data_IF_354057524997
#
_entry.id   IF_354057524997
#
_cell.length_a   1.000
_cell.length_b   1.000
_cell.length_c   1.000
_cell.angle_alpha   90.00
_cell.angle_beta   90.00
_cell.angle_gamma   90.00
#
_symmetry.space_group_name_H-M   'P 1'
#
loop_
_entity.id
_entity.type
_entity.pdbx_description
1 polymer ?
#
# COMPACT_ATOMS: atom_id res chain seq x y z
N UNK A 1 23.10 -38.67 -17.74
CA UNK A 1 21.68 -39.41 -16.40
C UNK A 1 21.11 -38.37 -16.05
N UNK A 2 19.67 -38.02 -16.28
CA UNK A 2 19.09 -36.94 -15.48
C UNK A 2 18.91 -38.05 -14.05
N UNK A 3 19.44 -37.58 -12.80
CA UNK A 3 18.96 -37.81 -11.75
C UNK A 3 17.09 -37.12 -11.71
N UNK A 4 16.34 -37.98 -11.27
CA UNK A 4 15.07 -37.71 -11.20
C UNK A 4 15.04 -37.63 -10.22
N UNK A 5 14.65 -36.46 -8.89
CA UNK A 5 14.93 -35.95 -7.23
C UNK A 5 13.65 -37.02 -6.58
N UNK A 6 13.71 -38.02 -5.59
CA UNK A 6 13.61 -38.34 -4.93
C UNK A 6 12.84 -37.87 -4.59
N UNK A 7 11.55 -38.45 -4.18
CA UNK A 7 10.41 -38.25 -3.00
C UNK A 7 10.17 -37.06 -2.00
N UNK A 8 11.69 -37.90 -1.27
CA UNK A 8 11.83 -36.93 0.02
C UNK A 8 12.81 -35.88 -0.80
N UNK A 9 13.33 -35.50 -1.66
CA UNK A 9 14.66 -34.62 -1.86
C UNK A 9 13.09 -33.43 -2.60
N UNK A 10 12.31 -33.57 -3.31
CA UNK A 10 10.93 -33.19 -3.77
C UNK A 10 10.04 -32.67 -2.63
N UNK A 11 10.00 -33.15 -1.71
CA UNK A 11 9.04 -32.70 0.06
C UNK A 11 9.69 -32.19 0.30
N UNK A 12 11.66 -32.07 0.63
CA UNK A 12 12.39 -31.02 1.18
C UNK A 12 12.43 -29.65 0.33
N UNK A 13 12.54 -29.79 -0.99
CA UNK A 13 12.89 -28.67 -1.41
C UNK A 13 11.02 -27.96 -1.73
N UNK A 14 10.26 -29.10 -2.31
CA UNK A 14 8.95 -27.74 -1.18
C UNK A 14 8.83 -27.37 0.05
N UNK A 15 9.26 -28.14 1.27
CA UNK A 15 9.46 -27.61 2.38
C UNK A 15 10.50 -26.51 2.78
N UNK A 16 11.62 -26.35 1.86
CA UNK A 16 12.42 -25.41 1.40
C UNK A 16 11.94 -23.69 1.06
N UNK A 17 10.88 -24.47 -0.10
CA UNK A 17 10.25 -23.33 -1.13
C UNK A 17 9.21 -22.81 -0.17
N UNK A 18 8.57 -23.76 0.53
CA UNK A 18 7.02 -23.44 1.39
C UNK A 18 7.42 -22.55 2.79
N UNK A 19 8.83 -23.00 3.22
CA UNK A 19 9.11 -21.83 4.73
C UNK A 19 10.67 -21.08 4.48
N UNK A 20 10.38 -20.49 3.37
CA UNK A 20 11.49 -19.56 3.54
C UNK A 20 10.72 -18.35 4.16
N UNK A 21 10.74 -18.16 5.03
CA UNK A 21 10.26 -16.93 5.92
C UNK A 21 11.92 -16.23 6.45
N UNK A 22 12.65 -16.26 5.82
CA UNK A 22 14.09 -15.67 5.64
C UNK A 22 13.57 -13.93 5.54
N UNK A 23 12.77 -13.63 5.12
CA UNK A 23 12.75 -12.53 4.83
C UNK A 23 11.53 -12.04 6.26
N UNK A 24 10.63 -12.54 6.49
CA UNK A 24 9.50 -12.00 7.16
C UNK A 24 10.02 -11.88 8.99
N UNK A 25 11.09 -12.96 8.86
CA UNK A 25 12.10 -13.29 10.19
C UNK A 25 13.12 -12.01 10.34
N UNK A 26 13.52 -11.58 9.04
CA UNK A 26 14.95 -10.87 9.12
C UNK A 26 13.99 -9.30 9.61
N UNK A 27 12.99 -9.12 8.94
CA UNK A 27 12.23 -7.86 8.63
C UNK A 27 11.23 -7.41 10.18
N UNK A 28 11.33 -8.71 10.98
CA UNK A 28 10.67 -8.50 12.01
C UNK A 28 11.74 -8.42 13.08
N UNK A 29 12.77 -9.36 13.32
CA UNK A 29 13.68 -8.68 14.27
C UNK A 29 14.21 -7.00 14.02
N UNK A 30 14.40 -6.24 12.78
CA UNK A 30 14.61 -5.17 12.78
C UNK A 30 13.39 -4.58 12.96
N UNK A 31 12.21 -4.95 13.05
CA UNK A 31 11.27 -4.02 13.88
C UNK A 31 11.61 -4.09 15.26
N UNK A 32 11.66 -5.49 15.96
CA UNK A 32 12.38 -5.48 17.75
C UNK A 32 12.71 -4.59 17.57
N UNK A 33 14.39 -4.63 16.98
CA UNK A 33 15.19 -3.04 17.24
C UNK A 33 14.56 -1.86 17.13
N UNK A 34 13.57 -1.34 16.24
CA UNK A 34 13.02 -0.22 16.38
C UNK A 34 13.70 0.32 14.63
N UNK A 35 14.44 -0.81 14.44
CA UNK A 35 14.70 -0.04 12.63
C UNK A 35 13.77 -0.42 11.82
N UNK A 36 12.58 0.14 11.70
CA UNK A 36 11.28 0.16 10.88
C UNK A 36 11.54 0.61 9.59
N UNK A 37 12.48 1.69 9.78
CA UNK A 37 12.50 1.87 8.26
C UNK A 37 13.63 1.02 7.14
N UNK A 38 14.48 0.27 8.03
CA UNK A 38 15.17 -0.44 7.02
C UNK A 38 14.53 -1.70 6.82
N UNK A 39 13.60 -2.63 7.86
CA UNK A 39 12.59 -3.59 7.64
C UNK A 39 11.59 -3.39 7.30
N UNK A 40 10.79 -2.02 6.72
CA UNK A 40 10.07 -1.83 5.61
C UNK A 40 10.87 -1.84 4.07
N UNK A 41 11.88 -1.37 4.01
CA UNK A 41 12.94 -1.27 2.58
C UNK A 41 12.78 -2.40 2.38
N UNK A 42 13.55 -3.54 3.06
CA UNK A 42 13.46 -4.64 3.08
C UNK A 42 12.37 -5.63 2.71
N UNK A 43 11.34 -5.41 3.57
CA UNK A 43 9.81 -6.20 3.06
C UNK A 43 9.81 -5.63 1.55
N UNK A 44 9.16 -4.19 1.34
CA UNK A 44 8.94 -3.36 -0.03
C UNK A 44 10.07 -4.67 -1.34
N UNK A 45 11.27 -4.81 -1.00
CA UNK A 45 11.52 -4.86 -2.31
C UNK A 45 11.43 -6.72 -2.23
N UNK A 46 11.72 -7.16 -1.13
CA UNK A 46 11.44 -8.39 -0.86
C UNK A 46 10.21 -9.56 -1.35
N UNK A 47 9.01 -8.08 -1.66
CA UNK A 47 7.61 -8.75 -1.49
C UNK A 47 7.45 -8.69 -3.65
N UNK A 48 8.21 -7.54 -3.91
CA UNK A 48 7.83 -7.03 -5.03
C UNK A 48 8.68 -7.96 -5.76
N UNK A 49 9.94 -8.78 -5.65
CA UNK A 49 10.96 -9.60 -6.07
C UNK A 49 10.03 -10.86 -6.36
N UNK A 50 9.13 -11.17 -4.87
CA UNK A 50 9.15 -12.55 -4.80
C UNK A 50 7.94 -12.85 -5.80
N UNK A 51 7.08 -11.51 -5.89
CA UNK A 51 5.87 -11.56 -6.58
C UNK A 51 5.86 -11.69 -7.91
N UNK A 52 7.46 -11.18 -8.70
CA UNK A 52 7.76 -11.34 -9.88
C UNK A 52 8.23 -12.43 -10.55
N UNK A 53 8.61 -13.24 -9.47
CA UNK A 53 9.49 -14.54 -9.82
C UNK A 53 8.79 -15.61 -9.34
N UNK A 54 7.70 -15.47 -8.12
CA UNK A 54 6.74 -16.71 -8.27
C UNK A 54 5.66 -16.75 -8.96
N UNK A 55 5.20 -18.13 -9.51
CA UNK A 55 4.25 -18.73 -9.90
C UNK A 55 3.04 -18.29 -8.99
N UNK A 56 1.57 -18.09 -9.66
CA UNK A 56 0.47 -18.16 -8.93
C UNK A 56 0.35 -18.61 -7.45
N UNK A 57 0.76 -20.19 -7.21
CA UNK A 57 0.66 -21.01 -6.63
C UNK A 57 1.56 -21.40 -5.63
N UNK A 58 2.74 -20.67 -5.91
CA UNK A 58 3.42 -20.17 -4.48
C UNK A 58 3.86 -18.89 -4.01
N UNK A 59 2.90 -18.15 -4.90
CA UNK A 59 2.35 -16.65 -4.27
C UNK A 59 0.94 -17.03 -3.23
N UNK A 60 0.17 -17.51 -3.56
CA UNK A 60 -0.67 -18.02 -2.63
C UNK A 60 -0.46 -18.72 -1.36
N UNK A 61 0.63 -19.60 -1.70
CA UNK A 61 1.19 -20.23 -0.59
C UNK A 61 1.80 -19.21 0.73
N UNK A 62 2.87 -18.64 -0.04
CA UNK A 62 3.47 -16.89 0.62
C UNK A 62 2.57 -16.26 1.16
N UNK A 63 1.94 -15.65 0.25
CA UNK A 63 0.66 -15.40 1.35
C UNK A 63 -0.38 -15.77 2.47
N UNK A 64 0.12 -17.18 2.56
CA UNK A 64 -0.76 -17.94 3.48
C UNK A 64 0.22 -17.59 4.59
N UNK A 65 1.65 -18.01 4.30
CA UNK A 65 2.15 -17.72 5.55
C UNK A 65 2.79 -15.93 6.20
N UNK A 66 2.75 -15.43 5.32
CA UNK A 66 2.82 -14.00 5.65
C UNK A 66 1.59 -13.69 6.77
N UNK A 67 -0.02 -14.46 6.63
CA UNK A 67 -0.86 -13.98 7.65
C UNK A 67 -0.81 -15.02 8.67
N UNK A 68 0.22 -16.23 8.93
CA UNK A 68 0.29 -16.51 10.30
C UNK A 68 1.63 -16.26 10.70
N UNK A 69 2.21 -15.28 10.00
CA UNK A 69 3.57 -14.68 11.08
C UNK A 69 3.18 -13.06 11.89
N UNK A 70 3.98 -13.37 13.20
CA UNK A 70 3.80 -12.14 13.84
C UNK A 70 3.86 -10.66 13.23
N UNK A 71 4.95 -11.06 12.22
CA UNK A 71 5.13 -9.78 12.00
C UNK A 71 4.17 -8.76 10.99
N UNK A 72 2.54 -10.00 10.72
CA UNK A 72 1.22 -9.13 10.34
C UNK A 72 0.61 -8.33 11.16
N UNK A 73 1.22 -8.54 13.13
CA UNK A 73 -0.01 -8.04 13.70
C UNK A 73 0.91 -6.64 13.85
N UNK A 74 2.07 -6.28 13.94
CA UNK A 74 3.51 -4.99 13.33
C UNK A 74 2.67 -4.25 12.24
N UNK A 75 2.71 -4.90 11.31
CA UNK A 75 2.19 -4.62 9.98
C UNK A 75 0.30 -3.21 10.31
N UNK A 76 -0.30 -4.36 10.83
CA UNK A 76 -1.39 -3.99 10.89
C UNK A 76 -1.80 -3.01 12.19
N UNK A 77 -0.87 -2.72 12.93
CA UNK A 77 -1.01 -1.36 13.45
C UNK A 77 -0.48 -0.14 12.89
N UNK A 78 -0.27 0.12 11.50
CA UNK A 78 -0.29 1.20 10.02
C UNK A 78 -2.23 0.78 9.81
N UNK A 79 -2.81 2.08 9.95
CA UNK A 79 -4.11 2.39 9.19
C UNK A 79 -3.80 1.99 8.06
N UNK A 80 -3.19 2.32 6.90
CA UNK A 80 -3.10 1.99 5.50
C UNK A 80 -2.89 0.31 5.42
N UNK A 81 -2.07 0.06 5.91
CA UNK A 81 -2.17 -1.92 5.78
C UNK A 81 -3.76 -2.55 6.71
N UNK A 82 -3.56 -1.86 7.22
CA UNK A 82 -5.25 -2.84 8.19
C UNK A 82 -6.19 -2.27 7.82
N UNK A 83 -6.85 -1.19 6.30
CA UNK A 83 -7.56 -0.77 5.53
C UNK A 83 -7.48 -1.46 4.41
N UNK A 84 -6.13 -1.67 4.05
CA UNK A 84 -5.84 -2.80 2.51
C UNK A 84 -6.12 -3.95 3.33
N UNK A 85 -6.12 -4.62 4.49
CA UNK A 85 -6.78 -5.86 4.68
C UNK A 85 -8.26 -6.22 4.90
N UNK A 86 -8.77 -5.14 5.49
CA UNK A 86 -10.43 -5.26 5.73
C UNK A 86 -11.08 -4.63 4.70
N UNK A 87 -10.75 -3.78 4.28
CA UNK A 87 -11.99 -3.58 3.10
C UNK A 87 -12.69 -4.41 2.85
N UNK A 88 -14.06 -4.10 2.19
CA UNK A 88 -14.94 -4.89 1.61
C UNK A 88 -14.23 -5.54 0.05
N UNK A 89 -13.95 -6.39 -0.33
CA UNK A 89 -13.68 -7.20 -1.82
C UNK A 89 -14.48 -6.34 -2.49
N UNK A 90 -14.46 -6.70 -4.01
CA UNK A 90 -15.70 -6.18 -5.07
C UNK A 90 -15.65 -5.06 -5.58
N UNK A 91 -15.32 -3.72 -4.12
CA UNK A 91 -15.12 -2.21 -4.28
C UNK A 91 -14.17 -1.70 -5.19
N UNK A 92 -14.55 -1.42 -6.33
CA UNK A 92 -12.85 -0.73 -7.37
C UNK A 92 -12.54 0.41 -7.00
N UNK A 93 -12.82 1.05 -5.76
CA UNK A 93 -12.21 2.66 -5.42
C UNK A 93 -12.12 2.81 -3.93
N UNK A 94 -11.12 3.30 -3.53
CA UNK A 94 -10.97 3.15 -1.80
C UNK A 94 -10.72 4.79 -1.26
N UNK A 95 -11.70 5.86 -1.65
CA UNK A 95 -11.56 6.94 -1.16
C UNK A 95 -11.20 7.52 0.45
N UNK A 96 -11.30 6.32 1.06
CA UNK A 96 -10.81 6.74 2.98
C UNK A 96 -9.30 5.91 2.61
N UNK A 97 -8.86 4.83 2.00
CA UNK A 97 -7.65 4.87 1.47
C UNK A 97 -6.74 6.10 0.90
N UNK A 98 -7.11 6.80 -0.27
CA UNK A 98 -7.06 7.84 -0.83
C UNK A 98 -6.55 9.15 0.21
N UNK A 99 -7.68 9.20 1.28
CA UNK A 99 -7.56 10.55 2.44
C UNK A 99 -6.20 10.00 3.17
N UNK A 100 -5.60 8.94 2.73
CA UNK A 100 -4.45 8.92 4.31
C UNK A 100 -3.52 9.35 3.49
N UNK A 101 -3.05 9.37 1.83
CA UNK A 101 -2.45 9.55 1.08
C UNK A 101 -2.36 10.95 1.28
N UNK A 102 -3.31 11.59 1.14
CA UNK A 102 -3.75 13.36 1.32
C UNK A 102 -3.09 13.58 2.78
N UNK A 103 -3.94 13.18 3.32
CA UNK A 103 -3.83 13.58 5.04
C UNK A 103 -2.48 14.27 5.25
N UNK A 104 -1.52 14.12 4.73
CA UNK A 104 -0.11 14.48 4.86
C UNK A 104 -0.02 15.79 4.27
N UNK A 105 -0.41 16.37 3.56
CA UNK A 105 -0.10 17.68 2.78
C UNK A 105 -1.16 18.52 3.49
N UNK A 106 -2.89 17.77 3.60
CA UNK A 106 -3.36 18.96 4.25
C UNK A 106 -3.83 18.80 5.83
N UNK A 107 -2.42 18.49 6.48
CA UNK A 107 -2.26 17.93 8.16
C UNK A 107 -3.56 17.45 8.95
N UNK A 108 -4.00 16.57 8.12
CA UNK A 108 -5.04 15.68 8.64
C UNK A 108 -4.86 15.10 10.02
N UNK A 109 -5.70 14.74 11.16
CA UNK A 109 -5.22 14.16 12.12
C UNK A 109 -5.19 12.47 11.67
N UNK A 110 -3.99 11.97 12.37
CA UNK A 110 -3.89 10.41 12.22
C UNK A 110 -4.71 9.90 12.65
N UNK A 111 -5.48 8.74 12.00
CA UNK A 111 -6.52 7.88 12.79
C UNK A 111 -6.03 7.61 14.16
N UNK A 112 -7.43 7.71 14.67
CA UNK A 112 -7.73 7.50 16.32
C UNK A 112 -7.08 6.16 16.10
N UNK A 113 -6.12 5.89 17.56
CA UNK A 113 -5.75 4.41 17.74
C UNK A 113 -4.78 4.55 17.30
N UNK A 114 -3.83 4.64 16.36
CA UNK A 114 -2.81 4.84 15.83
C UNK A 114 -1.31 4.70 16.74
N UNK A 115 -0.70 3.50 16.92
CA UNK A 115 0.15 3.28 17.85
C UNK A 115 1.52 4.32 17.33
N UNK A 116 2.76 4.45 18.10
CA UNK A 116 3.98 4.52 17.38
C UNK A 116 4.54 4.32 16.56
N UNK A 117 4.10 2.68 16.71
CA UNK A 117 5.28 1.72 15.95
C UNK A 117 4.03 1.62 14.12
N UNK A 118 2.90 1.78 14.23
CA UNK A 118 2.16 2.23 13.47
C UNK A 118 2.30 3.50 12.16
N UNK A 119 2.56 4.66 13.18
CA UNK A 119 3.16 5.68 13.10
C UNK A 119 4.17 5.80 12.08
N UNK A 120 5.50 4.71 12.26
CA UNK A 120 6.52 4.67 11.62
C UNK A 120 6.67 4.28 10.29
N UNK A 121 5.56 3.28 10.35
CA UNK A 121 5.03 2.31 9.17
C UNK A 121 4.37 3.18 8.41
N UNK A 122 3.36 4.03 8.71
CA UNK A 122 2.57 5.42 8.23
C UNK A 122 3.22 6.13 7.49
N UNK A 123 4.27 6.50 8.15
CA UNK A 123 4.96 7.66 7.43
C UNK A 123 5.97 7.25 5.91
N UNK A 124 6.44 5.90 6.41
CA UNK A 124 7.18 5.18 5.37
C UNK A 124 6.56 5.09 3.96
N UNK A 125 4.50 4.53 4.20
CA UNK A 125 4.03 4.06 3.16
C UNK A 125 4.12 5.34 2.67
N UNK A 126 3.47 6.46 3.03
CA UNK A 126 3.05 7.92 2.39
C UNK A 126 4.18 8.18 2.04
N UNK A 127 5.43 8.16 2.03
CA UNK A 127 6.56 8.53 1.33
C UNK A 127 7.05 7.91 0.54
N UNK A 128 6.17 6.87 0.07
CA UNK A 128 6.82 5.93 -1.10
C UNK A 128 6.19 6.74 -2.44
N UNK A 129 6.93 6.45 -3.27
CA UNK A 129 6.66 7.31 -5.11
C UNK A 129 5.16 7.34 -5.53
N UNK A 130 4.49 5.92 -5.23
CA UNK A 130 3.25 5.34 -5.57
C UNK A 130 2.12 6.41 -4.83
N UNK A 131 2.58 6.76 -3.76
CA UNK A 131 1.36 8.08 -2.93
C UNK A 131 1.82 9.28 -3.42
N UNK A 132 3.33 9.31 -3.99
CA UNK A 132 3.44 10.94 -4.35
C UNK A 132 2.62 10.91 -5.89
N UNK A 133 2.75 9.82 -6.39
CA UNK A 133 1.93 9.78 -7.80
C UNK A 133 0.42 10.38 -7.69
N UNK A 134 -0.21 9.52 -6.78
CA UNK A 134 -1.12 9.67 -6.26
C UNK A 134 -1.78 11.24 -6.13
N UNK A 135 -0.87 12.05 -4.89
CA UNK A 135 -0.91 13.38 -4.44
C UNK A 135 -0.51 14.08 -5.94
N UNK A 136 0.67 13.80 -6.77
CA UNK A 136 0.85 15.03 -7.66
C UNK A 136 -0.99 14.95 -8.77
N UNK A 137 -1.64 13.73 -8.86
CA UNK A 137 -2.48 13.41 -9.84
C UNK A 137 -3.45 14.30 -9.25
N UNK A 138 -3.87 14.23 -7.90
CA UNK A 138 -5.32 14.87 -7.02
C UNK A 138 -4.85 16.56 -7.30
N UNK A 139 -3.93 16.91 -7.49
CA UNK A 139 -3.08 18.51 -7.97
C UNK A 139 -3.61 19.05 -9.46
N UNK A 140 -2.72 18.05 -10.35
CA UNK A 140 -3.31 17.72 -12.22
C UNK A 140 -4.89 18.06 -11.97
N UNK A 141 -5.39 17.27 -11.62
CA UNK A 141 -7.13 17.56 -11.87
C UNK A 141 -7.53 18.68 -11.26
N UNK A 142 -7.17 19.13 -10.52
CA UNK A 142 -7.50 20.49 -9.74
C UNK A 142 -6.91 21.69 -10.98
N UNK A 143 -5.63 21.75 -10.81
CA UNK A 143 -5.54 22.63 -12.12
C UNK A 143 -5.90 22.73 -12.96
N UNK A 144 -6.50 21.62 -14.35
CA UNK A 144 -7.14 21.42 -15.09
C UNK A 144 -8.73 21.64 -15.08
N UNK A 145 -9.55 21.77 -13.58
CA UNK A 145 -11.17 22.02 -13.55
C UNK A 145 -10.67 23.72 -13.58
N UNK A 146 -9.37 24.03 -13.11
CA UNK A 146 -9.16 25.37 -12.72
C UNK A 146 -9.04 26.37 -14.20
N UNK A 147 -7.87 25.61 -15.25
CA UNK A 147 -8.20 25.92 -16.90
C UNK A 147 -9.23 26.35 -16.82
N UNK A 148 -9.87 25.04 -17.56
CA UNK A 148 -11.14 24.92 -18.16
C UNK A 148 -12.70 25.90 -17.76
N UNK A 149 -12.39 26.29 -16.12
CA UNK A 149 -13.09 27.94 -16.10
C UNK A 149 -12.73 28.63 -16.19
N UNK A 150 -11.44 29.02 -16.80
CA UNK A 150 -10.55 30.35 -17.11
C UNK A 150 -10.82 30.52 -19.01
N UNK A 151 -11.25 29.48 -19.34
CA UNK A 151 -11.02 28.77 -20.93
C UNK A 151 -12.64 28.85 -21.68
N UNK A 152 -13.36 28.73 -20.63
CA UNK A 152 -14.72 28.19 -20.81
C UNK A 152 -16.32 29.04 -20.08
N UNK A 153 -16.53 29.82 -21.13
CA UNK A 153 -17.80 30.35 -20.22
C UNK A 153 -18.90 29.45 -19.53
N UNK A 154 -19.42 29.31 -18.52
CA UNK A 154 -20.23 28.25 -17.86
C UNK A 154 -19.80 27.21 -18.12
N UNK A 155 -19.04 26.25 -17.87
CA UNK A 155 -18.39 25.31 -18.18
C UNK A 155 -19.12 23.87 -17.02
N UNK A 156 -19.39 22.74 -17.81
CA UNK A 156 -20.10 21.84 -16.94
C UNK A 156 -19.31 20.52 -17.24
N UNK A 157 -18.98 19.90 -15.59
CA UNK A 157 -17.77 18.75 -15.22
C UNK A 157 -18.80 17.43 -14.62
N UNK A 158 -18.20 16.02 -15.46
CA UNK A 158 -19.31 15.02 -14.58
C UNK A 158 -17.50 14.12 -14.71
N UNK A 159 -17.92 13.86 -13.23
CA UNK A 159 -16.30 13.18 -12.55
C UNK A 159 -17.03 11.87 -12.04
N UNK A 160 -16.65 10.88 -12.92
CA UNK A 160 -17.28 9.19 -12.71
C UNK A 160 -15.76 8.80 -11.72
N UNK A 161 -16.80 8.39 -10.50
CA UNK A 161 -15.82 7.30 -9.98
C UNK A 161 -14.97 8.30 -9.03
N UNK A 162 -15.55 9.18 -8.46
CA UNK A 162 -14.88 10.65 -7.78
C UNK A 162 -14.06 10.00 -6.36
N UNK A 163 -15.07 8.99 -6.00
CA UNK A 163 -14.32 8.91 -4.45
C UNK A 163 -15.01 10.05 -3.26
N UNK A 164 -14.02 10.99 -3.07
CA UNK A 164 -14.79 12.08 -2.12
C UNK A 164 -14.34 13.49 -2.48
N UNK A 165 -13.75 13.40 -4.44
CA UNK A 165 -13.89 14.33 -5.03
C UNK A 165 -12.61 15.58 -4.34
N UNK A 166 -11.10 15.11 -3.84
CA UNK A 166 -10.87 15.74 -3.20
C UNK A 166 -9.49 16.90 -4.18
N UNK A 167 -10.11 16.77 -5.16
CA UNK A 167 -9.60 17.51 -6.24
C UNK A 167 -10.44 19.25 -6.23
N UNK A 168 -11.26 18.79 -6.08
CA UNK A 168 -12.23 20.04 -5.79
C UNK A 168 -11.92 20.19 -4.51
N UNK A 169 -11.27 20.48 -3.46
CA UNK A 169 -11.16 20.98 -2.44
C UNK A 169 -9.49 21.79 -2.84
N UNK A 170 -9.12 21.64 -3.80
CA UNK A 170 -7.78 22.42 -4.46
C UNK A 170 -8.03 23.06 -5.76
N UNK A 171 -9.06 23.28 -6.45
CA UNK A 171 -9.84 23.82 -6.93
C UNK A 171 -10.14 25.23 -6.72
N UNK A 172 -9.48 26.48 -7.48
CA UNK A 172 -10.30 27.62 -6.88
C UNK A 172 -11.20 28.14 -7.86
N UNK A 173 -12.00 27.56 -8.89
CA UNK A 173 -12.76 27.63 -9.45
C UNK A 173 -14.34 27.19 -8.91
N UNK A 174 -14.33 26.01 -8.26
CA UNK A 174 -15.17 25.11 -6.91
C UNK A 174 -14.96 25.77 -5.95
N UNK A 175 -14.25 25.77 -5.48
CA UNK A 175 -14.04 26.97 -3.90
C UNK A 175 -14.99 28.47 -4.17
N UNK A 176 -14.85 29.10 -5.41
CA UNK A 176 -15.36 30.83 -5.28
C UNK A 176 -16.90 30.28 -5.45
N UNK A 177 -17.68 29.62 -5.62
CA UNK A 177 -19.35 29.45 -5.82
C UNK A 177 -19.85 29.38 -3.73
#
# INVERSE_FOLDING_TARGET
>A
MHHKPDQGEMINAILEDLYDDSLLNSVYAKFQEDRVQEGMNELFLGLQSRRLNSSDQEWKSFVTLCLHHPLKDLLHQDPITWRAFTKPRGYAGDAVLLDFFYGREERWPMPEGTTEWGRKIFDFVVNAPACEGVRARRGKMADLIDQLADEVDHPHLLSIGAGHLREANLSAAVKRK
#
